data_IF_894221791877
#
_entry.id   IF_894221791877
#
_cell.length_a   1.000
_cell.length_b   1.000
_cell.length_c   1.000
_cell.angle_alpha   90.00
_cell.angle_beta   90.00
_cell.angle_gamma   90.00
#
_symmetry.space_group_name_H-M   'P 1'
#
loop_
_entity.id
_entity.type
_entity.pdbx_description
1 polymer ?
#
# COMPACT_ATOMS: atom_id res chain seq x y z
N UNK A 1 -3.09 11.19 -18.30
CA UNK A 1 -3.03 10.08 -16.70
C UNK A 1 -2.60 9.32 -17.00
N UNK A 2 -1.51 8.20 -16.93
CA UNK A 2 -1.09 7.18 -17.41
C UNK A 2 -1.11 6.37 -15.85
N UNK A 3 -2.15 5.72 -15.34
CA UNK A 3 -2.45 4.49 -14.35
C UNK A 3 -2.00 3.66 -14.95
N UNK A 4 -0.52 3.05 -15.22
CA UNK A 4 -0.23 1.26 -15.88
C UNK A 4 -0.10 0.97 -14.52
N UNK A 5 -0.87 0.26 -13.84
CA UNK A 5 -0.65 -1.20 -13.21
C UNK A 5 0.23 -2.31 -13.88
N UNK A 6 1.73 -1.78 -13.73
CA UNK A 6 2.63 -2.61 -13.96
C UNK A 6 2.76 -3.98 -13.49
N UNK A 7 1.66 -4.78 -14.00
CA UNK A 7 1.94 -6.16 -13.10
C UNK A 7 3.53 -7.07 -13.68
N UNK A 8 4.45 -6.61 -12.54
CA UNK A 8 5.53 -7.54 -12.82
C UNK A 8 5.34 -8.63 -11.73
N UNK A 9 5.38 -9.93 -12.76
CA UNK A 9 5.43 -11.35 -12.10
C UNK A 9 6.34 -11.67 -11.09
N UNK A 10 6.12 -11.42 -9.60
CA UNK A 10 6.97 -11.37 -8.69
C UNK A 10 7.14 -12.75 -7.94
N UNK A 11 7.11 -13.67 -8.37
CA UNK A 11 7.42 -15.04 -8.31
C UNK A 11 8.75 -15.25 -7.59
N UNK A 12 9.45 -14.40 -7.51
CA UNK A 12 10.88 -14.49 -7.21
C UNK A 12 11.78 -13.12 -6.84
N UNK A 13 11.17 -12.36 -6.20
CA UNK A 13 12.07 -11.06 -5.23
C UNK A 13 13.10 -11.42 -4.70
N UNK A 14 14.31 -12.11 -5.75
CA UNK A 14 15.91 -12.02 -4.51
C UNK A 14 16.37 -10.10 -5.37
N UNK A 15 17.38 -10.36 -4.22
CA UNK A 15 17.95 -8.87 -3.59
C UNK A 15 18.21 -7.73 -4.83
N UNK A 16 18.34 -8.50 -6.26
CA UNK A 16 18.59 -7.84 -7.49
C UNK A 16 17.52 -6.91 -8.48
N UNK A 17 16.57 -7.09 -7.75
CA UNK A 17 14.86 -6.97 -8.72
C UNK A 17 14.13 -5.65 -7.58
N UNK A 18 14.81 -5.81 -6.60
CA UNK A 18 13.85 -4.31 -5.80
C UNK A 18 15.02 -2.73 -6.43
N UNK A 19 16.32 -3.24 -7.16
CA UNK A 19 16.72 -1.62 -7.60
C UNK A 19 16.18 -1.45 -8.94
N UNK A 20 15.45 -2.29 -9.43
CA UNK A 20 14.54 -1.89 -10.84
C UNK A 20 13.35 -1.24 -10.47
N UNK A 21 12.99 -1.46 -9.66
CA UNK A 21 11.98 -0.30 -9.10
C UNK A 21 12.34 1.03 -8.44
N UNK A 22 13.63 0.80 -8.03
CA UNK A 22 13.83 2.46 -8.36
C UNK A 22 14.35 2.98 -9.41
N UNK A 23 15.16 2.38 -10.51
CA UNK A 23 15.42 2.59 -11.90
C UNK A 23 13.83 2.95 -12.61
N UNK A 24 12.85 2.01 -11.99
CA UNK A 24 11.38 2.46 -13.21
C UNK A 24 10.86 3.78 -12.81
N UNK A 25 10.64 3.49 -10.83
CA UNK A 25 10.30 5.25 -10.85
C UNK A 25 11.00 6.44 -11.63
N UNK A 26 12.50 6.06 -11.42
CA UNK A 26 13.17 7.51 -11.69
C UNK A 26 13.32 7.52 -13.31
N UNK A 27 12.60 6.22 -14.26
CA UNK A 27 12.65 6.09 -15.51
C UNK A 27 11.42 6.95 -16.03
N UNK A 28 10.40 6.41 -14.78
CA UNK A 28 9.02 7.13 -15.51
C UNK A 28 9.12 8.67 -14.85
N UNK A 29 9.49 9.14 -13.64
CA UNK A 29 9.48 10.58 -13.49
C UNK A 29 10.33 11.35 -14.28
N UNK A 30 11.62 10.94 -15.02
CA UNK A 30 11.93 11.22 -16.26
C UNK A 30 11.07 11.83 -17.47
N UNK A 31 10.34 10.59 -17.74
CA UNK A 31 9.32 10.22 -18.78
C UNK A 31 8.32 11.64 -19.25
N UNK A 32 7.65 12.08 -17.58
CA UNK A 32 6.71 12.84 -17.77
C UNK A 32 7.49 14.39 -17.12
N UNK A 33 8.13 14.95 -17.33
CA UNK A 33 9.15 15.64 -17.35
C UNK A 33 9.89 16.13 -16.53
N UNK A 34 10.57 15.34 -15.46
CA UNK A 34 10.86 15.87 -13.80
C UNK A 34 10.18 16.71 -12.84
N UNK A 35 8.89 16.38 -12.62
CA UNK A 35 8.11 17.30 -12.23
C UNK A 35 9.00 17.57 -10.38
N UNK A 36 9.28 18.68 -10.37
CA UNK A 36 9.68 19.07 -8.78
C UNK A 36 8.55 19.71 -8.01
N UNK A 37 8.83 20.30 -6.34
CA UNK A 37 9.28 18.71 -5.55
C UNK A 37 8.85 17.30 -5.92
N UNK A 38 9.49 16.57 -5.76
CA UNK A 38 8.70 14.95 -6.07
C UNK A 38 8.83 14.31 -4.84
N UNK A 39 8.03 13.46 -4.76
CA UNK A 39 7.86 12.97 -3.15
C UNK A 39 7.83 11.03 -3.37
N UNK A 40 8.66 10.46 -2.73
CA UNK A 40 8.09 8.93 -2.91
C UNK A 40 7.49 8.70 -1.68
N UNK A 41 6.10 7.88 -1.64
CA UNK A 41 5.06 7.75 -0.49
C UNK A 41 4.90 6.65 -0.56
N UNK A 42 5.19 5.70 0.23
CA UNK A 42 5.34 4.35 0.75
C UNK A 42 4.41 3.87 2.02
N UNK A 43 3.67 3.28 1.00
CA UNK A 43 2.44 2.38 1.88
C UNK A 43 2.98 1.19 2.44
N UNK A 44 2.92 0.57 4.38
CA UNK A 44 3.62 0.03 4.30
C UNK A 44 4.56 -0.44 4.41
N UNK A 45 5.51 0.41 4.88
CA UNK A 45 7.13 0.02 4.39
C UNK A 45 7.85 -1.16 4.59
N UNK A 46 6.87 -1.87 5.98
CA UNK A 46 7.86 -2.89 6.20
C UNK A 46 8.92 -2.47 7.03
N UNK A 47 10.15 -3.45 6.69
CA UNK A 47 10.98 -3.18 7.49
C UNK A 47 11.68 -1.93 7.15
N UNK A 48 11.53 -1.14 5.57
CA UNK A 48 12.26 -0.17 4.85
C UNK A 48 13.08 -0.75 3.68
N UNK A 49 13.15 -1.96 3.71
CA UNK A 49 14.29 -2.41 2.36
C UNK A 49 14.40 -1.88 1.24
N UNK A 50 12.75 -2.05 0.55
CA UNK A 50 12.90 -1.07 -0.84
C UNK A 50 12.90 0.08 -0.61
N UNK A 51 12.70 0.47 -0.20
CA UNK A 51 12.59 2.32 0.22
C UNK A 51 14.30 2.10 0.06
N UNK A 52 15.16 1.59 0.66
CA UNK A 52 16.57 1.43 0.52
C UNK A 52 16.94 1.58 -0.11
N UNK A 53 16.94 0.37 -1.38
CA UNK A 53 17.26 0.47 -2.80
C UNK A 53 16.96 1.47 -3.71
N UNK A 54 15.81 2.00 -3.59
CA UNK A 54 15.21 2.82 -4.73
C UNK A 54 16.01 4.12 -3.93
N UNK A 55 16.39 4.65 -2.66
CA UNK A 55 17.19 5.63 -2.37
C UNK A 55 18.68 5.52 -2.87
N UNK A 56 18.84 4.71 -2.44
CA UNK A 56 20.03 3.94 -3.61
C UNK A 56 20.30 4.37 -5.03
N UNK A 57 19.31 4.18 -5.75
CA UNK A 57 19.77 3.78 -7.36
C UNK A 57 19.22 5.68 -7.41
N UNK A 58 18.34 6.37 -6.54
CA UNK A 58 18.01 7.80 -6.70
C UNK A 58 19.21 8.75 -6.40
N UNK A 59 19.97 8.48 -4.89
CA UNK A 59 21.33 8.81 -4.77
C UNK A 59 22.65 9.11 -5.77
N UNK A 60 22.35 7.77 -7.21
CA UNK A 60 23.01 8.05 -7.98
C UNK A 60 22.90 8.40 -9.36
N UNK A 61 21.43 8.32 -9.22
CA UNK A 61 21.27 8.83 -10.96
C UNK A 61 20.45 10.44 -10.34
N UNK A 62 20.32 11.02 -9.46
CA UNK A 62 19.85 12.07 -9.25
C UNK A 62 21.19 13.15 -8.69
N UNK A 63 21.60 13.97 -9.69
CA UNK A 63 21.95 14.98 -9.77
C UNK A 63 21.62 15.77 -8.44
N UNK A 64 22.47 16.72 -7.74
CA UNK A 64 22.15 17.45 -6.05
C UNK A 64 21.03 18.33 -6.49
N UNK A 65 20.18 18.45 -7.53
CA UNK A 65 19.39 19.48 -7.88
C UNK A 65 18.02 18.60 -7.47
N UNK A 66 17.53 17.51 -7.31
CA UNK A 66 16.81 17.06 -7.34
C UNK A 66 16.37 16.88 -5.88
N UNK A 67 14.69 17.33 -5.68
CA UNK A 67 14.46 17.52 -4.71
C UNK A 67 13.47 16.33 -4.01
N UNK A 68 14.20 15.18 -3.81
CA UNK A 68 13.58 13.87 -3.51
C UNK A 68 13.01 13.72 -2.06
N UNK A 69 12.09 13.76 -1.75
CA UNK A 69 11.40 13.65 -0.08
C UNK A 69 11.03 11.82 0.10
N UNK A 70 11.09 11.32 1.18
CA UNK A 70 9.90 10.60 1.79
C UNK A 70 9.20 10.60 2.78
N UNK A 71 7.93 9.76 1.87
CA UNK A 71 6.69 9.87 2.97
C UNK A 71 6.60 8.41 3.36
N UNK A 72 6.56 7.83 4.55
CA UNK A 72 5.80 6.46 5.12
C UNK A 72 4.63 6.55 5.55
N UNK A 73 3.92 6.01 4.91
CA UNK A 73 2.80 5.72 5.92
C UNK A 73 2.67 4.12 6.62
N UNK A 74 2.74 4.57 8.05
CA UNK A 74 3.01 3.03 8.59
C UNK A 74 2.16 3.53 9.96
N UNK A 75 1.52 2.82 10.65
CA UNK A 75 1.16 3.12 11.73
C UNK A 75 1.51 2.09 13.20
N UNK A 76 2.55 1.40 12.99
CA UNK A 76 3.00 0.36 13.90
C UNK A 76 4.13 1.15 13.93
N UNK A 77 4.34 1.56 15.88
CA UNK A 77 5.51 3.04 16.35
C UNK A 77 6.73 1.88 16.25
N UNK A 78 6.64 0.55 16.02
CA UNK A 78 7.74 -0.63 16.29
C UNK A 78 8.42 -0.38 14.66
N UNK A 79 7.46 -0.62 13.77
CA UNK A 79 8.13 -0.59 12.74
C UNK A 79 8.71 0.52 11.88
N UNK A 80 8.03 2.14 12.13
CA UNK A 80 8.60 2.88 12.24
C UNK A 80 10.39 3.53 12.99
N UNK A 81 10.24 2.60 13.98
CA UNK A 81 11.91 2.37 14.91
C UNK A 81 12.87 1.59 14.20
N UNK A 82 11.78 0.15 13.43
CA UNK A 82 12.74 -0.55 12.39
C UNK A 82 13.52 -0.01 11.16
N UNK A 83 12.53 1.16 10.49
CA UNK A 83 12.87 1.54 9.65
C UNK A 83 13.83 2.96 9.70
N UNK A 84 13.71 3.62 11.07
CA UNK A 84 14.87 4.30 11.39
C UNK A 84 16.13 4.28 10.98
N UNK A 85 16.06 3.07 12.27
CA UNK A 85 16.97 2.10 12.41
C UNK A 85 18.47 1.63 10.95
N UNK A 86 17.70 1.48 9.69
CA UNK A 86 17.72 1.31 8.88
C UNK A 86 18.12 2.35 7.94
N UNK A 87 17.43 3.49 7.56
CA UNK A 87 17.22 4.42 7.18
C UNK A 87 18.47 5.61 7.11
N UNK A 88 18.21 6.00 8.91
CA UNK A 88 18.27 7.24 9.02
C UNK A 88 19.81 6.92 9.97
N UNK A 89 20.73 8.11 9.71
CA UNK A 89 21.96 8.14 10.73
C UNK A 89 21.70 8.88 12.23
N UNK A 90 20.40 9.50 12.43
CA UNK A 90 20.75 10.34 13.45
C UNK A 90 19.26 10.01 14.96
N UNK A 91 19.60 10.08 15.61
CA UNK A 91 18.33 10.40 16.86
C UNK A 91 17.89 9.13 17.58
N UNK A 92 17.74 9.16 18.88
CA UNK A 92 16.84 8.25 19.86
C UNK A 92 15.74 9.14 20.01
N UNK A 93 15.23 9.04 18.81
CA UNK A 93 13.26 9.32 19.14
C UNK A 93 12.45 7.95 18.72
N UNK A 94 11.65 7.83 20.05
CA UNK A 94 10.75 7.15 20.32
C UNK A 94 9.31 7.46 19.19
N UNK A 95 8.93 8.94 19.25
CA UNK A 95 8.01 8.85 17.88
C UNK A 95 7.96 9.72 16.96
N UNK A 96 8.00 9.68 15.65
CA UNK A 96 9.04 10.02 14.64
C UNK A 96 7.26 10.55 13.69
N UNK A 97 6.08 10.65 14.31
CA UNK A 97 5.39 10.75 13.06
C UNK A 97 4.94 12.40 13.17
N UNK A 98 4.70 12.82 12.12
CA UNK A 98 4.78 13.81 11.69
C UNK A 98 6.58 14.81 11.88
N UNK A 99 7.45 13.61 12.15
CA UNK A 99 9.12 14.20 12.14
C UNK A 99 9.74 13.97 10.71
N UNK A 100 10.54 14.89 10.45
CA UNK A 100 11.46 14.88 9.37
C UNK A 100 12.48 14.92 9.91
N UNK A 101 13.35 13.55 9.39
CA UNK A 101 14.90 12.71 9.86
C UNK A 101 15.12 12.85 7.90
N UNK A 102 16.41 12.70 8.25
CA UNK A 102 17.08 12.84 6.99
C UNK A 102 17.99 11.14 6.96
N UNK A 103 17.71 10.57 5.92
CA UNK A 103 18.80 9.49 5.77
C UNK A 103 19.81 9.28 5.25
N UNK A 104 20.39 8.06 5.09
CA UNK A 104 21.94 8.18 4.84
C UNK A 104 22.27 8.50 3.06
N UNK A 105 21.00 8.43 2.64
CA UNK A 105 21.37 9.35 1.43
C UNK A 105 21.17 10.79 1.29
N UNK A 106 20.86 11.10 2.23
CA UNK A 106 20.54 12.76 1.99
C UNK A 106 19.29 13.08 2.01
N UNK A 107 18.51 12.11 1.39
CA UNK A 107 17.08 12.45 2.08
C UNK A 107 16.16 12.81 2.57
N UNK A 108 15.26 14.21 2.95
CA UNK A 108 14.25 14.31 3.89
C UNK A 108 13.36 12.85 4.12
N UNK A 109 13.06 11.94 5.73
CA UNK A 109 12.22 11.33 5.22
C UNK A 109 10.99 11.52 6.85
N UNK A 110 9.90 11.64 6.34
CA UNK A 110 8.57 11.64 7.24
C UNK A 110 7.90 10.53 7.20
N UNK A 111 7.49 10.01 8.83
CA UNK A 111 6.50 9.23 9.11
C UNK A 111 5.23 10.10 9.25
N UNK A 112 3.86 9.32 8.43
CA UNK A 112 2.64 9.27 8.77
C UNK A 112 1.58 8.33 9.18
N UNK A 113 0.28 8.23 9.74
CA UNK A 113 -0.35 7.72 10.10
C UNK A 113 -1.60 7.32 8.96
N UNK A 114 -1.65 8.29 7.87
CA UNK A 114 -2.57 8.05 6.86
C UNK A 114 -1.72 9.46 5.62
N UNK A 115 -2.30 8.72 4.51
CA UNK A 115 -2.62 9.47 3.30
C UNK A 115 -2.59 11.05 2.85
N UNK A 116 -3.33 11.37 4.27
CA UNK A 116 -4.21 12.79 4.09
C UNK A 116 -3.45 14.05 4.89
N UNK A 117 -2.25 13.56 5.40
CA UNK A 117 -1.25 14.37 6.30
C UNK A 117 0.03 14.14 5.44
N UNK A 118 0.04 13.75 4.31
CA UNK A 118 1.44 14.00 3.53
C UNK A 118 0.86 15.23 2.50
N UNK A 119 2.10 15.99 2.49
CA UNK A 119 2.23 17.30 2.14
C UNK A 119 1.64 17.10 -0.05
N UNK A 120 1.03 18.19 -0.08
CA UNK A 120 0.56 18.25 -1.33
C UNK A 120 1.92 18.55 -2.19
N UNK A 121 2.37 17.50 -3.58
CA UNK A 121 3.05 17.36 -4.21
C UNK A 121 3.37 16.37 -5.33
N UNK A 122 4.15 16.58 -6.48
CA UNK A 122 4.54 15.28 -7.13
C UNK A 122 4.42 14.12 -6.58
N UNK A 123 3.65 13.07 -6.49
CA UNK A 123 4.17 11.84 -5.65
C UNK A 123 4.30 10.54 -6.54
N UNK A 124 5.04 9.81 -6.06
CA UNK A 124 5.53 8.43 -6.65
C UNK A 124 5.01 7.87 -5.42
N UNK A 125 3.80 6.75 -5.61
CA UNK A 125 3.26 5.83 -4.55
C UNK A 125 3.60 4.52 -4.89
N UNK A 126 3.89 4.06 -4.11
CA UNK A 126 4.31 2.50 -3.92
C UNK A 126 3.45 1.72 -2.71
N UNK A 127 2.97 1.07 -3.17
CA UNK A 127 2.29 -0.38 -2.38
C UNK A 127 2.89 -1.37 -2.56
N UNK A 128 3.29 -2.88 -1.82
CA UNK A 128 3.69 -3.37 -1.99
C UNK A 128 3.97 -4.67 -0.92
N UNK A 129 3.22 -5.54 -1.41
CA UNK A 129 1.80 -6.55 -0.23
C UNK A 129 1.17 -6.29 0.69
N UNK A 130 0.65 -4.68 0.23
CA UNK A 130 0.09 -3.63 1.08
C UNK A 130 -1.30 -4.18 1.43
N UNK A 131 -2.06 -4.44 0.38
CA UNK A 131 -3.47 -4.30 0.26
C UNK A 131 -3.90 -5.88 0.24
N UNK A 132 -3.12 -7.03 0.09
CA UNK A 132 -2.92 -8.20 0.58
C UNK A 132 -3.41 -8.75 2.25
N UNK A 133 -3.06 -7.14 3.01
CA UNK A 133 -2.84 -6.90 4.25
C UNK A 133 -4.24 -6.13 5.10
N UNK A 134 -4.89 -5.85 3.83
CA UNK A 134 -5.89 -5.04 4.47
C UNK A 134 -7.20 -5.99 4.86
N UNK A 135 -8.13 -5.29 5.55
CA UNK A 135 -9.58 -6.19 6.25
C UNK A 135 -10.13 -6.44 5.18
N UNK A 136 -11.17 -7.49 5.30
CA UNK A 136 -12.19 -8.01 4.08
C UNK A 136 -13.32 -8.11 4.78
N UNK A 137 -14.23 -7.53 4.34
CA UNK A 137 -15.61 -8.34 4.32
C UNK A 137 -15.82 -9.85 3.44
N UNK A 138 -16.02 -10.81 3.62
CA UNK A 138 -16.85 -12.50 3.16
C UNK A 138 -18.17 -12.29 3.04
N UNK A 139 -18.89 -12.48 1.84
CA UNK A 139 -19.81 -12.99 1.66
C UNK A 139 -20.39 -13.92 0.96
N UNK A 140 -21.52 -14.97 1.09
CA UNK A 140 -21.90 -15.86 0.49
C UNK A 140 -23.37 -15.62 0.26
N UNK A 141 -23.90 -16.40 -1.43
CA UNK A 141 -24.80 -16.42 -1.73
C UNK A 141 -25.40 -17.57 -1.03
N UNK A 142 -26.61 -17.02 -0.78
CA UNK A 142 -27.68 -18.30 0.05
C UNK A 142 -29.00 -18.53 -0.87
N UNK A 143 -29.91 -19.42 -0.26
CA UNK A 143 -31.48 -19.69 -1.33
C UNK A 143 -32.12 -18.28 -0.57
N UNK A 144 -31.35 -17.55 0.76
CA UNK A 144 -32.36 -16.44 1.25
C UNK A 144 -31.73 -15.26 0.87
N UNK A 145 -30.52 -15.41 -0.14
CA UNK A 145 -29.94 -14.17 -0.72
C UNK A 145 -28.83 -14.00 0.15
N UNK A 146 -27.71 -12.80 -0.06
CA UNK A 146 -26.95 -12.84 0.12
C UNK A 146 -26.60 -12.62 2.16
N UNK A 147 -25.61 -12.89 2.44
CA UNK A 147 -25.39 -13.60 4.12
C UNK A 147 -23.43 -13.02 4.01
N UNK A 148 -23.34 -11.70 5.16
CA UNK A 148 -22.32 -12.04 5.51
C UNK A 148 -21.16 -13.23 6.21
N UNK A 149 -20.12 -13.31 5.98
CA UNK A 149 -19.39 -14.40 6.79
C UNK A 149 -19.00 -13.87 7.78
N UNK A 150 -19.36 -14.11 8.91
CA UNK A 150 -18.74 -13.98 10.38
C UNK A 150 -17.85 -14.99 10.98
N UNK A 151 -16.88 -14.54 12.27
CA UNK A 151 -16.71 -15.36 13.34
C UNK A 151 -17.39 -15.16 14.59
N UNK A 152 -17.65 -16.28 14.88
CA UNK A 152 -18.15 -16.67 16.14
C UNK A 152 -17.30 -17.27 17.33
N UNK A 153 -17.81 -17.17 18.82
CA UNK A 153 -17.05 -17.95 19.50
C UNK A 153 -17.61 -19.01 19.96
N UNK A 154 -17.23 -20.03 20.46
CA UNK A 154 -18.40 -21.32 20.61
C UNK A 154 -17.26 -22.31 21.13
N UNK A 155 -17.54 -23.09 22.48
CA UNK A 155 -16.87 -23.98 22.91
C UNK A 155 -15.23 -23.68 23.05
N UNK A 156 -14.94 -22.72 23.52
CA UNK A 156 -13.35 -22.09 23.55
C UNK A 156 -13.06 -21.73 22.53
N UNK A 157 -13.02 -22.21 21.09
CA UNK A 157 -12.71 -22.32 19.30
C UNK A 157 -13.38 -20.86 19.12
N UNK A 158 -12.72 -20.50 17.83
CA UNK A 158 -13.26 -19.70 16.94
C UNK A 158 -13.88 -19.94 15.48
N UNK A 159 -15.46 -20.10 15.09
CA UNK A 159 -16.12 -20.29 13.74
C UNK A 159 -16.34 -19.46 12.70
N UNK A 160 -15.81 -19.98 11.42
CA UNK A 160 -17.06 -19.10 10.61
C UNK A 160 -18.40 -19.43 10.67
N UNK A 161 -19.52 -18.26 11.18
CA UNK A 161 -20.54 -18.24 10.65
C UNK A 161 -21.55 -17.80 9.42
N UNK A 162 -22.72 -17.53 9.26
CA UNK A 162 -23.15 -17.06 8.58
C UNK A 162 -24.20 -16.12 9.20
N UNK A 163 -24.28 -14.58 9.09
CA UNK A 163 -25.42 -14.10 9.48
C UNK A 163 -26.56 -14.68 9.31
N UNK A 164 -27.36 -14.28 10.51
CA UNK A 164 -28.98 -14.54 10.51
C UNK A 164 -29.64 -13.81 9.73
N UNK A 165 -29.37 -12.37 9.32
CA UNK A 165 -29.85 -11.66 8.03
C UNK A 165 -29.12 -10.53 7.50
N UNK A 166 -29.35 -10.58 6.37
CA UNK A 166 -28.28 -9.47 5.38
C UNK A 166 -27.95 -7.86 6.45
N UNK A 167 -26.88 -7.95 6.64
CA UNK A 167 -26.29 -6.92 7.00
C UNK A 167 -26.09 -5.37 6.62
N UNK A 168 -25.59 -4.24 6.98
CA UNK A 168 -25.70 -3.26 6.39
C UNK A 168 -24.76 -3.56 5.18
N UNK A 169 -23.01 -3.86 5.70
CA UNK A 169 -22.09 -4.48 4.66
C UNK A 169 -22.81 -5.35 3.02
N UNK A 170 -23.72 -6.06 3.79
CA UNK A 170 -24.65 -7.03 2.52
C UNK A 170 -25.02 -6.13 1.59
N UNK A 171 -25.75 -5.00 1.88
CA UNK A 171 -26.55 -4.47 1.29
C UNK A 171 -25.90 -3.01 0.70
N UNK A 172 -24.76 -2.59 1.04
CA UNK A 172 -23.68 -1.73 0.66
C UNK A 172 -22.68 -1.68 -0.50
N UNK A 173 -22.12 -2.76 0.08
CA UNK A 173 -21.21 -3.43 -0.55
C UNK A 173 -20.80 -4.58 -1.98
N UNK A 174 -22.43 -5.02 -2.02
CA UNK A 174 -22.44 -6.34 -3.07
C UNK A 174 -22.96 -5.39 -4.24
N UNK A 175 -22.76 -5.59 -5.61
CA UNK A 175 -23.44 -5.22 -6.90
C UNK A 175 -24.35 -6.42 -6.56
N UNK A 176 -25.34 -5.15 -7.56
CA UNK A 176 -26.67 -5.96 -7.73
C UNK A 176 -26.75 -6.96 -8.89
N UNK A 177 -25.42 -7.13 -9.63
CA UNK A 177 -25.22 -7.73 -10.46
C UNK A 177 -24.81 -8.93 -10.42
N UNK A 178 -24.31 -8.98 -9.22
CA UNK A 178 -23.36 -10.12 -8.64
C UNK A 178 -23.79 -11.13 -8.59
N UNK A 179 -23.37 -12.13 -9.67
CA UNK A 179 -23.49 -13.47 -10.08
C UNK A 179 -22.46 -14.61 -9.33
N UNK A 180 -21.37 -14.33 -9.08
CA UNK A 180 -20.52 -15.45 -7.82
C UNK A 180 -21.78 -15.42 -6.62
N UNK A 181 -21.02 -17.01 -6.19
CA UNK A 181 -21.75 -17.23 -4.86
C UNK A 181 -20.80 -16.69 -3.29
N UNK A 182 -20.08 -16.35 -3.69
CA UNK A 182 -18.74 -16.04 -2.58
C UNK A 182 -17.91 -14.78 -3.57
N UNK A 183 -17.70 -13.48 -2.51
CA UNK A 183 -16.98 -12.96 -2.78
C UNK A 183 -16.41 -12.08 -1.61
N UNK A 184 -14.92 -11.55 -1.69
CA UNK A 184 -14.39 -10.94 -0.28
C UNK A 184 -14.34 -9.17 -1.18
N UNK A 185 -14.70 -8.42 -0.31
CA UNK A 185 -14.35 -7.10 -0.59
C UNK A 185 -13.89 -6.20 0.48
N UNK A 186 -12.72 -5.59 0.05
CA UNK A 186 -11.92 -4.42 0.89
C UNK A 186 -12.73 -2.95 0.81
N UNK A 187 -13.80 -2.54 1.51
CA UNK A 187 -13.95 -0.93 1.61
C UNK A 187 -12.61 -0.24 1.58
N UNK A 188 -11.91 -0.45 2.39
CA UNK A 188 -10.31 0.35 2.96
C UNK A 188 -9.80 0.45 1.97
N UNK A 189 -9.79 -0.89 1.18
CA UNK A 189 -8.58 -0.53 -0.02
C UNK A 189 -9.31 0.34 -0.91
N UNK A 190 -10.08 0.11 -0.90
CA UNK A 190 -11.34 1.07 -2.06
C UNK A 190 -11.01 2.43 -1.84
N UNK A 191 -11.24 2.99 -0.36
CA UNK A 191 -11.33 3.91 0.28
C UNK A 191 -9.70 5.41 -0.48
N UNK A 192 -8.83 3.99 0.36
CA UNK A 192 -7.48 4.20 -0.12
C UNK A 192 -6.75 4.51 -1.23
N UNK A 193 -7.09 3.86 -2.39
CA UNK A 193 -7.04 3.99 -3.85
C UNK A 193 -8.00 5.09 -4.77
N UNK A 194 -8.95 5.59 -3.93
CA UNK A 194 -9.38 6.51 -4.37
C UNK A 194 -8.81 7.80 -4.14
N UNK A 195 -7.98 7.96 -2.59
CA UNK A 195 -7.57 8.84 -2.11
C UNK A 195 -6.05 8.94 -3.14
N UNK A 196 -5.55 8.16 -3.27
CA UNK A 196 -3.89 7.82 -4.05
C UNK A 196 -4.81 8.76 -5.81
N UNK A 197 -5.78 8.20 -6.31
CA UNK A 197 -6.18 8.23 -7.36
C UNK A 197 -6.62 9.68 -7.32
N UNK A 198 -7.17 10.76 -6.82
CA UNK A 198 -7.12 12.04 -6.30
C UNK A 198 -6.59 12.83 -5.96
N UNK A 199 -5.39 12.41 -5.67
CA UNK A 199 -3.62 13.13 -4.81
C UNK A 199 -3.36 13.16 -6.73
N UNK A 200 -3.42 11.56 -7.57
CA UNK A 200 -2.57 11.65 -8.71
C UNK A 200 -3.56 12.68 -10.00
N UNK A 201 -4.36 12.82 -9.85
CA UNK A 201 -5.69 13.69 -10.32
C UNK A 201 -4.90 14.99 -10.41
N UNK A 202 -4.74 15.55 -9.31
CA UNK A 202 -4.89 16.95 -8.65
C UNK A 202 -2.97 17.40 -8.51
N UNK A 203 -2.50 16.39 -8.28
CA UNK A 203 -0.93 17.04 -7.68
C UNK A 203 -0.17 16.63 -8.83
N UNK A 204 -0.20 15.66 -9.83
CA UNK A 204 0.28 14.26 -10.62
C UNK A 204 0.87 12.98 -9.76
N UNK A 205 1.31 12.27 -10.26
CA UNK A 205 2.02 11.23 -9.72
C UNK A 205 2.27 10.01 -10.70
N UNK A 206 2.73 9.23 -10.30
CA UNK A 206 3.21 7.89 -10.80
C UNK A 206 2.99 6.82 -9.53
N UNK A 207 2.66 5.43 -9.74
CA UNK A 207 1.50 4.81 -8.96
C UNK A 207 2.39 3.16 -9.33
N UNK A 208 2.96 2.88 -8.11
CA UNK A 208 3.29 0.92 -8.71
C UNK A 208 2.52 0.47 -7.42
N UNK A 209 2.20 -0.22 -7.93
CA UNK A 209 1.33 -1.54 -6.65
C UNK A 209 1.43 -2.73 -7.14
N UNK A 210 1.46 -3.66 -6.20
CA UNK A 210 2.03 -4.57 -6.50
C UNK A 210 1.62 -5.53 -5.75
N UNK A 211 1.30 -6.56 -5.98
CA UNK A 211 0.20 -7.09 -4.73
C UNK A 211 0.14 -8.80 -4.96
N UNK A 212 -0.31 -9.85 -4.52
CA UNK A 212 -0.77 -11.12 -4.60
C UNK A 212 -1.86 -11.51 -5.50
N UNK A 213 -2.31 -10.95 -6.00
CA UNK A 213 -4.21 -10.85 -6.97
C UNK A 213 -3.71 -11.97 -8.17
N UNK A 214 -5.67 -12.23 -8.02
CA UNK A 214 -5.77 -12.95 -9.74
C UNK A 214 -6.53 -12.12 -10.24
N UNK A 215 -6.70 -12.24 -11.74
CA UNK A 215 -7.69 -11.93 -12.71
C UNK A 215 -8.66 -12.54 -12.43
N UNK A 216 -9.92 -12.52 -11.69
CA UNK A 216 -10.87 -13.16 -11.91
C UNK A 216 -11.37 -14.00 -10.39
N UNK A 217 -12.26 -15.06 -10.97
CA UNK A 217 -12.87 -14.99 -9.91
C UNK A 217 -12.44 -16.26 -9.07
N UNK A 218 -11.69 -15.97 -7.63
CA UNK A 218 -11.94 -16.92 -7.08
C UNK A 218 -12.32 -16.60 -5.45
N UNK A 219 -13.13 -17.73 -4.58
CA UNK A 219 -14.40 -18.08 -4.22
C UNK A 219 -13.55 -17.62 -2.28
N UNK A 220 -12.44 -18.24 -2.02
CA UNK A 220 -11.57 -17.99 -0.57
C UNK A 220 -10.56 -18.05 -1.31
N UNK A 221 -10.02 -16.99 -0.80
CA UNK A 221 -8.18 -16.13 -0.88
C UNK A 221 -7.75 -15.57 0.07
N UNK A 222 -8.59 -15.53 1.42
CA UNK A 222 -7.64 -15.31 2.79
C UNK A 222 -7.23 -16.66 3.21
N UNK A 223 -6.10 -16.29 3.75
CA UNK A 223 -4.65 -17.48 3.97
C UNK A 223 -3.97 -17.12 5.62
N UNK A 224 -4.24 -17.89 5.98
CA UNK A 224 -3.13 -17.51 7.58
C UNK A 224 -1.77 -18.36 6.71
N UNK A 225 -0.58 -17.52 6.89
CA UNK A 225 0.85 -18.33 6.92
C UNK A 225 1.41 -17.75 8.10
N UNK A 226 1.48 -19.79 9.00
CA UNK A 226 2.03 -19.64 9.94
C UNK A 226 3.82 -20.09 10.14
#
# INVERSE_FOLDING_TARGET
MFLEAVEILLHHLRFHKCLLIGVWFYNEWHRVGHPQPVQLVEFGPGRGTLTDDILRVFSKLSNSESKLSVQFIEVSPHLCLVQKSRLCTEGAEQDLHGKTLKTKYGFPITWHHHLTTVPEAFSLFLAHEFFDAMPIHKFQKTPDGWREVLIDFKDGELQYVLSRSPTPATKLLIDKDEKRDHIEISPESGILLDDVTKRMKEDGGIALIADYGHFGTKTDTFRNLK
#
